data_IF_820720476981
#
_entry.id   IF_820720476981
#
_cell.length_a   1.000
_cell.length_b   1.000
_cell.length_c   1.000
_cell.angle_alpha   90.00
_cell.angle_beta   90.00
_cell.angle_gamma   90.00
#
_symmetry.space_group_name_H-M   'P 1'
#
loop_
_entity.id
_entity.type
_entity.pdbx_description
1 polymer ?
#
# COMPACT_ATOMS: atom_id res chain seq x y z
N UNK A 1 39.60 20.93 -14.51
CA UNK A 1 38.49 21.23 -13.38
C UNK A 1 37.28 20.60 -13.73
N UNK A 2 36.33 20.73 -14.85
CA UNK A 2 34.41 20.12 -14.62
C UNK A 2 35.15 18.63 -14.75
N UNK A 3 35.52 17.63 -15.32
CA UNK A 3 35.52 16.33 -14.76
C UNK A 3 34.94 16.02 -13.13
N UNK A 4 36.15 16.55 -12.40
CA UNK A 4 36.09 16.42 -10.95
C UNK A 4 35.10 16.78 -10.36
N UNK A 5 34.08 18.08 -10.76
CA UNK A 5 33.06 18.49 -10.17
C UNK A 5 32.36 17.86 -10.52
N UNK A 6 31.35 17.26 -11.83
CA UNK A 6 30.80 16.51 -12.26
C UNK A 6 30.79 15.15 -10.94
N UNK A 7 31.94 14.14 -11.17
CA UNK A 7 32.13 13.11 -10.56
C UNK A 7 31.68 13.09 -8.79
N UNK A 8 32.03 14.49 -8.25
CA UNK A 8 31.47 14.39 -6.82
C UNK A 8 30.01 15.28 -6.73
N UNK A 9 29.52 15.70 -7.88
CA UNK A 9 27.95 15.68 -7.79
C UNK A 9 27.16 14.37 -8.23
N UNK A 10 28.06 13.91 -9.12
CA UNK A 10 27.60 12.27 -8.56
C UNK A 10 27.39 11.51 -7.78
N UNK A 11 28.68 11.91 -6.73
CA UNK A 11 29.04 11.27 -6.10
C UNK A 11 27.93 11.54 -4.54
N UNK A 12 27.29 12.84 -4.55
CA UNK A 12 26.67 13.32 -3.83
C UNK A 12 25.25 12.94 -3.56
N UNK A 13 24.67 13.01 -5.09
CA UNK A 13 23.45 12.72 -5.53
C UNK A 13 23.46 10.79 -4.80
N UNK A 14 24.47 9.75 -5.21
CA UNK A 14 24.33 8.65 -4.65
C UNK A 14 24.21 8.47 -3.49
N UNK A 15 24.94 9.31 -2.22
CA UNK A 15 24.73 9.58 -1.26
C UNK A 15 23.29 9.92 -0.76
N UNK A 16 22.83 10.91 -1.04
CA UNK A 16 21.41 11.59 -1.16
C UNK A 16 20.51 10.35 -1.23
N UNK A 17 20.69 9.47 -2.51
CA UNK A 17 20.26 8.63 -2.96
C UNK A 17 20.12 7.38 -2.30
N UNK A 18 21.32 6.84 -1.50
CA UNK A 18 21.28 6.17 -0.66
C UNK A 18 21.15 6.16 1.13
N UNK A 19 20.92 7.42 1.19
CA UNK A 19 19.82 7.87 2.50
C UNK A 19 18.65 8.08 2.43
N UNK A 20 18.26 8.32 1.23
CA UNK A 20 16.44 8.12 0.44
C UNK A 20 16.49 6.54 0.76
N UNK A 21 17.31 5.81 -0.17
CA UNK A 21 16.89 4.63 0.13
C UNK A 21 16.91 3.92 1.26
N UNK A 22 17.43 4.28 2.30
CA UNK A 22 17.48 3.85 3.93
C UNK A 22 16.10 4.46 4.53
N UNK A 23 16.04 5.52 3.64
CA UNK A 23 14.35 5.39 4.62
C UNK A 23 12.93 4.55 3.74
N UNK A 24 13.08 3.75 3.14
CA UNK A 24 12.17 3.31 2.97
C UNK A 24 12.48 1.43 3.02
N UNK A 25 13.25 1.38 4.15
CA UNK A 25 12.91 0.10 4.73
C UNK A 25 11.76 -0.81 5.22
N UNK A 26 11.71 -2.22 5.09
CA UNK A 26 10.79 -2.72 5.36
C UNK A 26 11.93 -4.46 5.45
N UNK A 27 11.35 -4.95 7.13
CA UNK A 27 11.97 -5.87 7.60
C UNK A 27 11.02 -7.04 7.80
N UNK A 28 11.14 -8.64 7.37
CA UNK A 28 10.31 -9.53 7.67
C UNK A 28 10.68 -10.44 8.35
N UNK A 29 10.37 -10.73 9.41
CA UNK A 29 10.45 -12.33 10.14
C UNK A 29 9.80 -13.31 9.94
N UNK A 30 10.67 -14.29 10.10
CA UNK A 30 9.79 -15.68 9.94
C UNK A 30 9.45 -15.71 11.32
N UNK A 31 9.61 -15.58 12.64
CA UNK A 31 8.87 -15.61 13.96
C UNK A 31 8.10 -14.33 14.26
N UNK A 32 7.57 -14.42 15.21
CA UNK A 32 6.49 -13.44 15.86
C UNK A 32 7.37 -12.99 16.61
N UNK A 33 6.84 -11.71 17.03
CA UNK A 33 7.80 -10.34 17.94
C UNK A 33 9.51 -10.18 17.35
N UNK A 34 9.42 -9.97 16.24
CA UNK A 34 10.37 -9.71 15.54
C UNK A 34 11.58 -10.86 15.45
N UNK A 35 11.67 -12.22 15.89
CA UNK A 35 12.28 -13.59 15.71
C UNK A 35 12.58 -13.86 14.73
N UNK A 36 13.59 -14.58 15.05
CA UNK A 36 13.76 -16.01 14.13
C UNK A 36 15.20 -15.10 13.01
N UNK A 37 14.60 -15.74 11.76
CA UNK A 37 15.28 -15.39 10.27
C UNK A 37 14.89 -14.19 10.26
N UNK A 38 15.35 -12.99 9.54
CA UNK A 38 14.52 -11.71 8.78
C UNK A 38 15.63 -11.36 7.40
N UNK A 39 14.47 -10.76 6.87
CA UNK A 39 14.78 -10.17 4.86
C UNK A 39 14.68 -9.07 5.64
N UNK A 40 15.91 -7.68 4.94
CA UNK A 40 15.33 -6.62 4.53
C UNK A 40 15.18 -6.18 2.87
N UNK A 41 14.19 -5.48 2.82
CA UNK A 41 14.03 -5.14 1.59
C UNK A 41 13.43 -3.34 1.43
N UNK A 42 14.10 -3.07 0.75
CA UNK A 42 14.21 -1.16 0.26
C UNK A 42 13.43 -0.98 -1.03
N UNK A 43 12.76 -2.17 -1.44
CA UNK A 43 12.07 -1.87 -3.17
C UNK A 43 11.13 -3.16 -3.36
N UNK A 44 10.59 -2.56 -4.71
CA UNK A 44 9.78 -3.89 -5.26
C UNK A 44 10.29 -5.05 -5.01
N UNK A 45 9.36 -6.05 -4.59
CA UNK A 45 9.58 -7.02 -5.43
C UNK A 45 8.79 -8.56 -5.74
N UNK A 46 8.81 -8.74 -6.65
CA UNK A 46 8.11 -10.03 -7.17
C UNK A 46 8.28 -11.33 -6.61
N UNK A 47 9.02 -11.65 -5.99
CA UNK A 47 8.95 -12.97 -5.55
C UNK A 47 9.84 -13.03 -4.13
N UNK A 48 8.99 -13.09 -3.01
CA UNK A 48 9.77 -13.46 -1.94
C UNK A 48 10.42 -14.73 -1.36
N UNK A 49 9.96 -15.60 -1.65
CA UNK A 49 9.87 -17.17 -1.50
C UNK A 49 11.34 -17.49 -1.52
N UNK A 50 12.50 -16.89 -1.75
CA UNK A 50 13.81 -17.24 -1.86
C UNK A 50 14.27 -16.77 -0.82
N UNK A 51 14.24 -15.94 -0.20
CA UNK A 51 14.45 -15.38 1.11
C UNK A 51 13.38 -15.88 2.41
N UNK A 52 12.55 -15.90 2.53
CA UNK A 52 12.02 -16.56 3.78
C UNK A 52 11.03 -17.30 3.16
N UNK A 53 10.66 -18.58 4.35
CA UNK A 53 9.26 -19.49 3.80
C UNK A 53 7.92 -19.14 4.47
N UNK A 54 8.13 -18.01 4.92
CA UNK A 54 7.18 -18.07 5.74
C UNK A 54 7.44 -16.21 7.38
N UNK A 55 6.42 -15.49 7.08
CA UNK A 55 6.37 -14.08 7.63
C UNK A 55 5.36 -13.86 8.88
N UNK A 56 6.06 -13.84 10.27
CA UNK A 56 4.91 -14.23 11.22
C UNK A 56 4.80 -12.83 12.08
N UNK A 57 6.27 -11.50 11.76
CA UNK A 57 6.33 -10.41 12.28
C UNK A 57 7.11 -9.17 11.60
N UNK A 58 6.73 -8.17 11.31
CA UNK A 58 7.48 -7.20 10.17
C UNK A 58 7.07 -5.47 10.78
N UNK A 59 8.96 -5.01 10.66
CA UNK A 59 8.89 -3.65 11.42
C UNK A 59 8.82 -2.45 9.53
N UNK A 60 8.44 -1.47 9.89
CA UNK A 60 8.34 -0.54 8.42
C UNK A 60 9.21 0.59 9.43
N UNK A 61 9.79 1.42 8.66
CA UNK A 61 10.69 2.24 9.15
C UNK A 61 10.18 3.44 8.46
N UNK A 62 9.54 3.78 6.85
CA UNK A 62 9.10 4.63 6.69
C UNK A 62 8.13 4.11 5.87
N UNK A 63 7.27 4.87 4.74
CA UNK A 63 6.35 4.69 4.28
C UNK A 63 5.01 3.80 4.34
N UNK A 64 4.33 3.73 2.76
CA UNK A 64 3.57 2.64 3.18
C UNK A 64 3.84 1.50 1.68
N UNK A 65 3.74 0.17 1.99
CA UNK A 65 4.04 -1.00 1.94
C UNK A 65 3.03 -1.78 1.27
N UNK A 66 2.08 -2.55 0.01
CA UNK A 66 1.53 -3.05 0.17
C UNK A 66 2.14 -4.47 -0.24
N UNK A 67 1.48 -5.39 0.86
CA UNK A 67 2.12 -6.54 0.49
C UNK A 67 1.21 -7.65 -0.27
N UNK A 68 1.55 -8.71 -0.66
CA UNK A 68 0.74 -9.83 -1.40
C UNK A 68 0.52 -11.22 -0.56
N UNK A 69 -0.08 -11.99 -0.90
CA UNK A 69 -0.19 -12.93 -0.41
C UNK A 69 0.97 -14.21 -1.57
N UNK A 70 0.48 -13.83 -2.43
CA UNK A 70 1.34 -14.68 -3.57
C UNK A 70 2.48 -14.63 -4.48
N UNK A 71 3.29 -14.61 -4.89
CA UNK A 71 4.20 -14.30 -5.85
C UNK A 71 3.63 -13.39 -7.12
N UNK A 72 4.24 -12.14 -7.82
CA UNK A 72 3.77 -11.42 -8.73
C UNK A 72 2.63 -10.37 -8.21
N UNK A 73 2.82 -9.85 -7.42
CA UNK A 73 1.46 -9.07 -7.06
C UNK A 73 0.13 -9.78 -6.80
N UNK A 74 -0.02 -11.18 -6.26
CA UNK A 74 -1.53 -11.56 -6.43
C UNK A 74 -1.70 -12.05 -5.14
N UNK A 75 -3.31 -12.49 -4.64
CA UNK A 75 -3.62 -13.13 -3.64
C UNK A 75 -4.15 -11.80 -2.97
N UNK A 76 -4.02 -11.82 -1.56
CA UNK A 76 -4.42 -10.89 -0.70
C UNK A 76 -3.60 -10.05 -0.54
N UNK A 77 -4.35 -8.37 -0.09
CA UNK A 77 -3.62 -7.85 -0.49
C UNK A 77 -3.38 -7.05 1.26
N UNK A 78 -2.45 -6.25 1.57
CA UNK A 78 -1.77 -5.98 3.10
C UNK A 78 -1.26 -4.34 3.02
N UNK A 79 -2.10 -3.95 3.22
CA UNK A 79 -1.62 -2.47 3.33
C UNK A 79 -0.97 -1.68 4.49
N UNK A 80 -0.07 -1.67 4.47
CA UNK A 80 0.71 -1.54 5.78
C UNK A 80 1.45 0.21 5.74
N UNK A 81 1.52 0.57 7.11
CA UNK A 81 2.37 2.06 7.21
C UNK A 81 3.14 1.58 8.28
N UNK A 82 4.21 2.47 8.60
CA UNK A 82 5.17 3.10 9.52
C UNK A 82 4.58 2.74 10.37
N UNK A 83 5.48 1.59 11.13
CA UNK A 83 5.45 0.58 12.33
C UNK A 83 5.72 -0.79 12.72
N UNK A 84 5.58 -1.11 14.15
CA UNK A 84 5.77 -2.69 14.23
C UNK A 84 4.66 -3.40 14.56
N UNK A 85 4.95 -4.41 13.97
CA UNK A 85 3.41 -5.23 13.80
C UNK A 85 4.18 -6.82 14.03
N UNK A 86 3.61 -7.11 15.56
CA UNK A 86 4.53 -8.34 16.03
C UNK A 86 3.96 -9.47 15.99
N UNK A 87 2.55 -9.61 15.11
CA UNK A 87 2.26 -10.96 14.58
C UNK A 87 1.21 -10.44 13.14
N UNK A 88 1.32 -11.53 12.54
CA UNK A 88 0.66 -11.24 11.10
C UNK A 88 -1.01 -10.75 11.27
N UNK A 89 -1.85 -11.19 12.62
CA UNK A 89 -3.20 -10.64 12.80
C UNK A 89 -3.02 -8.90 12.75
N UNK A 90 -2.01 -8.41 13.06
CA UNK A 90 -1.51 -6.94 13.22
C UNK A 90 -1.41 -6.18 11.65
N UNK A 91 -1.62 -7.04 10.09
CA UNK A 91 -1.51 -6.56 9.35
C UNK A 91 -3.26 -6.69 8.85
N UNK A 92 -3.92 -7.73 9.69
CA UNK A 92 -5.08 -8.56 9.31
C UNK A 92 -4.68 -9.85 8.29
N UNK A 93 -3.33 -10.13 8.48
CA UNK A 93 -2.70 -11.43 7.48
C UNK A 93 -4.10 -12.40 7.86
N UNK A 94 -4.18 -13.49 6.92
CA UNK A 94 -5.51 -14.35 7.02
C UNK A 94 -4.44 -15.80 7.27
N UNK A 95 -3.23 -15.28 6.81
CA UNK A 95 -2.20 -16.38 7.38
C UNK A 95 -0.64 -16.37 7.11
N UNK A 96 0.28 -16.76 7.48
CA UNK A 96 2.02 -16.09 7.24
C UNK A 96 2.56 -15.90 6.00
N UNK A 97 1.65 -16.00 5.19
CA UNK A 97 2.10 -16.01 3.43
C UNK A 97 2.56 -15.03 2.96
N UNK A 98 3.42 -13.94 2.93
CA UNK A 98 3.60 -12.93 2.06
C UNK A 98 4.85 -13.24 1.26
N UNK A 99 4.43 -13.41 0.20
CA UNK A 99 5.33 -13.50 -1.36
C UNK A 99 5.51 -12.46 -2.53
N UNK A 100 5.13 -11.32 -2.04
CA UNK A 100 5.81 -10.01 -3.32
C UNK A 100 5.24 -9.09 -2.19
N UNK A 101 6.25 -7.42 -2.32
CA UNK A 101 5.90 -6.64 -1.96
C UNK A 101 5.68 -5.60 -2.72
N UNK A 102 5.36 -3.88 -3.00
CA UNK A 102 5.53 -2.84 -3.25
C UNK A 102 5.69 -2.17 -2.49
N UNK A 103 6.47 -0.92 -2.60
CA UNK A 103 6.40 0.47 -2.01
C UNK A 103 5.73 1.77 -2.65
N UNK A 104 4.78 2.07 -2.28
CA UNK A 104 4.61 3.30 -2.77
C UNK A 104 4.77 4.72 -1.82
N UNK A 105 6.02 5.35 -2.41
CA UNK A 105 6.79 6.19 -1.72
C UNK A 105 5.51 7.27 -1.70
N UNK A 106 4.80 7.91 -0.77
CA UNK A 106 4.13 9.65 -0.69
C UNK A 106 5.18 10.13 -0.80
N UNK A 107 4.91 10.51 -2.56
CA UNK A 107 5.85 11.85 -2.90
C UNK A 107 4.80 13.17 -2.82
N UNK A 108 5.31 13.94 -2.27
CA UNK A 108 3.64 15.16 -2.02
C UNK A 108 4.24 15.72 -2.80
N UNK A 109 3.12 15.32 -4.13
CA UNK A 109 2.70 15.90 -5.60
C UNK A 109 2.05 17.06 -5.11
N UNK A 110 2.34 18.16 -4.99
CA UNK A 110 1.72 19.55 -4.95
C UNK A 110 1.33 19.63 -6.47
N UNK A 111 0.27 19.05 -7.10
CA UNK A 111 -0.69 18.85 -8.04
C UNK A 111 -2.23 18.48 -8.33
N UNK A 112 -2.73 19.78 -7.84
CA UNK A 112 -4.33 19.93 -7.83
C UNK A 112 -4.33 19.33 -9.05
N UNK A 113 -5.19 18.47 -9.37
CA UNK A 113 -6.00 17.94 -10.49
C UNK A 113 -6.81 17.87 -10.80
N UNK A 114 -7.89 19.01 -10.36
CA UNK A 114 -9.29 18.77 -10.53
C UNK A 114 -10.16 18.58 -12.32
N UNK A 115 -10.23 17.40 -12.39
CA UNK A 115 -11.27 17.23 -12.96
C UNK A 115 -12.74 16.97 -13.11
N UNK A 116 -13.51 17.69 -13.72
CA UNK A 116 -14.79 17.82 -13.06
C UNK A 116 -15.41 16.89 -14.73
N UNK A 117 -16.56 16.13 -14.64
CA UNK A 117 -17.49 14.98 -15.42
C UNK A 117 -17.06 13.67 -15.79
N UNK A 118 -17.95 13.19 -14.91
CA UNK A 118 -18.53 12.17 -15.27
C UNK A 118 -20.23 12.26 -14.81
N UNK A 119 -20.58 11.93 -15.68
CA UNK A 119 -22.17 11.98 -15.68
C UNK A 119 -22.39 10.32 -15.29
N UNK A 120 -23.48 10.58 -14.13
CA UNK A 120 -24.20 9.12 -13.40
C UNK A 120 -24.51 9.84 -11.86
N UNK A 121 -25.12 8.59 -10.79
CA UNK A 121 -24.99 9.09 -9.51
C UNK A 121 -23.70 8.86 -9.31
N UNK A 122 -22.91 9.70 -9.28
CA UNK A 122 -21.90 9.91 -9.05
C UNK A 122 -20.99 11.02 -7.34
N UNK A 123 -20.78 9.90 -6.64
CA UNK A 123 -20.52 10.25 -5.50
C UNK A 123 -18.93 11.02 -5.37
N UNK A 124 -18.69 11.73 -4.71
CA UNK A 124 -17.19 12.70 -4.48
C UNK A 124 -17.21 11.73 -3.05
N UNK A 125 -15.72 11.51 -3.03
CA UNK A 125 -15.33 11.46 -1.41
C UNK A 125 -13.88 12.15 -1.47
N UNK A 126 -13.73 12.75 -0.23
CA UNK A 126 -12.08 13.31 0.28
C UNK A 126 -12.16 12.71 1.88
N UNK A 127 -13.15 12.40 2.44
CA UNK A 127 -12.86 11.91 4.21
C UNK A 127 -13.04 10.36 4.07
N UNK A 128 -12.19 9.32 4.99
CA UNK A 128 -12.70 8.30 5.35
C UNK A 128 -13.94 7.94 5.45
N UNK A 129 -14.45 6.43 5.09
CA UNK A 129 -15.49 6.08 5.39
C UNK A 129 -15.63 5.05 6.16
N UNK A 130 -16.13 4.54 7.40
CA UNK A 130 -15.77 3.81 8.37
C UNK A 130 -17.39 2.48 7.80
N UNK A 131 -18.20 3.43 7.08
CA UNK A 131 -19.53 2.40 6.39
C UNK A 131 -20.19 2.90 5.60
N UNK A 132 -19.84 2.64 4.82
CA UNK A 132 -20.52 2.81 3.65
C UNK A 132 -22.12 2.26 3.34
N UNK A 133 -22.40 1.75 3.64
CA UNK A 133 -24.35 1.41 4.25
C UNK A 133 -24.75 2.48 5.00
N UNK A 134 -23.99 2.70 5.98
CA UNK A 134 -24.56 3.95 7.02
C UNK A 134 -24.53 4.95 6.54
N UNK A 135 -23.68 5.50 6.00
CA UNK A 135 -23.48 6.54 4.87
C UNK A 135 -24.27 7.30 3.77
N UNK A 136 -24.64 5.61 2.90
CA UNK A 136 -25.40 5.67 1.46
C UNK A 136 -26.06 5.02 1.21
N UNK A 137 -26.57 4.37 2.49
CA UNK A 137 -27.52 3.10 2.12
C UNK A 137 -27.52 2.40 1.16
N UNK A 138 -26.13 2.08 0.54
CA UNK A 138 -25.49 1.29 -0.48
C UNK A 138 -24.50 0.70 -0.27
N UNK A 139 -24.41 -0.63 -0.93
CA UNK A 139 -23.18 -1.52 -0.41
C UNK A 139 -22.54 -2.24 -1.54
N UNK A 140 -22.68 -2.08 -2.28
CA UNK A 140 -22.05 -1.87 -3.93
C UNK A 140 -21.27 -1.34 -4.44
N UNK A 141 -19.87 -1.07 -4.75
CA UNK A 141 -19.40 -0.13 -5.65
C UNK A 141 -18.76 -0.62 -6.85
N UNK A 142 -19.67 -0.48 -7.29
CA UNK A 142 -19.62 -1.24 -9.46
C UNK A 142 -17.77 -0.21 -10.12
N UNK A 143 -17.59 0.61 -9.56
CA UNK A 143 -16.56 1.88 -10.62
C UNK A 143 -16.37 2.73 -9.16
N UNK A 144 -14.84 3.38 -9.59
CA UNK A 144 -14.26 4.26 -8.93
C UNK A 144 -13.57 5.46 -9.89
N UNK A 145 -13.42 6.08 -9.67
CA UNK A 145 -12.01 7.16 -9.77
C UNK A 145 -11.56 7.94 -8.77
N UNK A 146 -9.97 7.51 -8.90
CA UNK A 146 -9.69 7.62 -7.39
C UNK A 146 -8.33 9.30 -8.37
N UNK A 147 -9.13 10.51 -7.46
CA UNK A 147 -8.64 11.38 -7.91
C UNK A 147 -6.91 11.68 -7.56
N UNK A 148 -6.53 11.55 -6.46
CA UNK A 148 -5.63 11.86 -5.82
C UNK A 148 -5.40 11.17 -4.40
N UNK A 149 -3.97 10.60 -4.51
CA UNK A 149 -3.52 9.97 -3.16
C UNK A 149 -3.55 8.19 -3.22
N UNK A 150 -3.63 7.88 -2.47
CA UNK A 150 -3.75 6.38 -1.95
C UNK A 150 -4.94 6.40 -1.58
N UNK A 151 -5.45 5.01 -2.03
CA UNK A 151 -6.88 4.91 -0.42
C UNK A 151 -6.42 3.38 -0.68
N UNK A 152 -7.54 2.90 0.45
CA UNK A 152 -7.72 1.60 0.75
C UNK A 152 -8.94 1.34 0.96
N UNK A 153 -9.61 0.24 0.06
CA UNK A 153 -10.62 0.14 0.51
C UNK A 153 -10.94 -1.56 0.84
N UNK A 154 -12.11 -1.52 1.86
CA UNK A 154 -12.77 -2.69 2.37
C UNK A 154 -13.55 -3.12 1.89
N UNK A 155 -13.63 -4.90 1.91
CA UNK A 155 -14.80 -5.23 2.32
C UNK A 155 -15.92 -5.89 3.10
N UNK A 156 -15.43 -5.53 4.14
CA UNK A 156 -16.29 -4.92 5.32
C UNK A 156 -16.42 -3.70 6.03
N UNK A 157 -17.33 -3.46 7.12
CA UNK A 157 -17.88 -2.33 7.78
C UNK A 157 -16.11 -2.00 8.49
N UNK A 158 -15.64 -1.06 9.23
CA UNK A 158 -14.84 -0.45 10.21
C UNK A 158 -13.51 -1.14 9.93
N UNK A 159 -13.15 -0.78 8.14
CA UNK A 159 -11.45 -0.97 7.69
C UNK A 159 -11.20 -2.01 7.96
N UNK A 160 -12.09 -3.63 8.25
CA UNK A 160 -11.99 -4.67 8.45
C UNK A 160 -12.35 -5.53 6.74
N UNK A 161 -11.89 -7.18 7.23
CA UNK A 161 -11.94 -8.09 5.90
C UNK A 161 -10.89 -7.59 5.12
N UNK A 162 -11.37 -8.10 3.34
CA UNK A 162 -10.37 -7.80 2.62
C UNK A 162 -9.59 -7.04 2.01
N UNK A 163 -8.49 -6.41 2.06
CA UNK A 163 -8.00 -5.14 1.48
C UNK A 163 -8.23 -4.99 -0.06
N UNK A 164 -8.52 -3.83 -0.45
CA UNK A 164 -7.57 -3.14 -2.00
C UNK A 164 -7.13 -1.87 -2.11
N UNK A 165 -5.81 -1.95 -2.60
CA UNK A 165 -5.21 -0.81 -2.76
C UNK A 165 -5.33 -0.16 -4.03
N UNK A 166 -5.54 1.07 -3.64
CA UNK A 166 -6.64 1.88 -4.54
C UNK A 166 -5.27 2.92 -5.37
N UNK A 167 -4.86 3.20 -6.85
CA UNK A 167 -3.94 3.88 -6.96
C UNK A 167 -4.87 5.50 -7.67
N UNK A 168 -4.06 6.33 -8.29
CA UNK A 168 -4.83 7.39 -9.16
C UNK A 168 -5.09 6.50 -10.01
N UNK A 169 -6.52 6.79 -10.39
CA UNK A 169 -7.00 6.63 -11.86
C UNK A 169 -7.98 5.88 -11.75
N UNK A 170 -9.06 5.49 -13.04
CA UNK A 170 -10.15 5.32 -13.44
C UNK A 170 -10.03 3.76 -13.38
N UNK A 171 -11.19 3.16 -12.43
CA UNK A 171 -11.62 1.72 -12.08
C UNK A 171 -13.14 1.39 -12.62
N UNK A 172 -13.30 0.91 -13.68
CA UNK A 172 -14.82 1.23 -14.75
C UNK A 172 -15.35 -0.04 -13.85
N UNK A 173 -14.73 -1.45 -13.49
CA UNK A 173 -15.36 -2.74 -13.26
C UNK A 173 -14.82 -3.13 -11.81
N UNK A 174 -15.46 -3.67 -10.66
CA UNK A 174 -14.57 -3.98 -9.16
C UNK A 174 -13.30 -4.94 -9.82
N UNK A 175 -13.65 -6.00 -10.87
CA UNK A 175 -12.40 -6.56 -10.84
C UNK A 175 -11.09 -5.75 -11.45
N UNK A 176 -11.24 -4.32 -11.35
CA UNK A 176 -10.10 -4.05 -12.18
C UNK A 176 -8.93 -3.56 -10.96
N UNK A 177 -9.85 -3.51 -9.40
CA UNK A 177 -9.12 -4.00 -8.21
C UNK A 177 -8.92 -4.57 -7.57
N UNK A 178 -9.07 -5.87 -8.27
CA UNK A 178 -8.88 -7.19 -7.86
C UNK A 178 -10.29 -7.36 -6.71
N UNK A 179 -11.23 -7.01 -6.61
CA UNK A 179 -12.28 -7.33 -6.40
C UNK A 179 -12.90 -8.74 -7.07
N UNK A 180 -13.62 -9.73 -6.43
CA UNK A 180 -14.50 -10.51 -6.73
C UNK A 180 -15.80 -10.48 -6.66
N UNK A 181 -16.22 -9.28 -5.80
CA UNK A 181 -17.48 -8.86 -5.76
C UNK A 181 -17.56 -7.21 -5.50
N UNK A 182 -18.74 -6.55 -6.31
CA UNK A 182 -18.94 -5.00 -5.99
C UNK A 182 -18.84 -4.44 -4.40
N UNK A 183 -18.95 -5.77 -3.27
CA UNK A 183 -19.44 -5.23 -2.52
C UNK A 183 -18.22 -4.50 -1.76
N UNK A 184 -18.21 -3.28 -1.10
CA UNK A 184 -17.35 -2.36 -0.15
C UNK A 184 -17.98 -2.07 0.98
N UNK A 185 -17.36 -2.51 2.20
CA UNK A 185 -17.86 -2.02 3.60
C UNK A 185 -17.75 -0.08 3.93
N UNK A 186 -15.86 -0.23 3.99
CA UNK A 186 -15.85 0.88 4.42
C UNK A 186 -14.47 1.42 3.69
N UNK A 187 -13.61 2.50 3.46
CA UNK A 187 -12.97 2.99 3.21
C UNK A 187 -12.09 4.02 3.48
N UNK A 188 -11.10 4.26 3.21
CA UNK A 188 -10.30 5.00 3.94
C UNK A 188 -9.04 5.67 2.97
N UNK A 189 -8.18 6.90 3.20
CA UNK A 189 -7.29 7.76 2.70
C UNK A 189 -5.96 7.13 3.31
N UNK A 190 -4.71 6.35 2.81
CA UNK A 190 -3.43 6.20 3.25
C UNK A 190 -2.88 8.04 3.11
N UNK A 191 -2.48 8.54 4.70
CA UNK A 191 -2.55 9.41 5.27
C UNK A 191 -0.62 9.50 5.95
N UNK A 192 0.16 10.21 5.67
CA UNK A 192 1.22 10.58 6.23
C UNK A 192 0.89 11.20 7.70
N UNK A 193 1.88 9.97 8.16
CA UNK A 193 2.10 10.73 9.58
C UNK A 193 3.24 11.80 9.32
N UNK A 194 3.08 12.77 9.44
CA UNK A 194 4.10 13.82 9.34
C UNK A 194 4.36 14.12 10.64
#
# INVERSE_FOLDING_TARGET
GTSTQLLTQISECDKLLTELVAFFQIIFYEDKNFQGRHYECSSDCADLQSYFSRCNSIRIDSDYWVLYEKPNYMGYQYVLNRGEYPDYQRWMGYNDNIRSCRTYPYVICNRDLFRPDFGGQMMEFMDDCPSVYDRFRYRDIHSCNVMDGYWTMYDQPNYRGRQYFMRPGEYRRFSDWGSSSSTIGSFRRMRDFC
#
